data_IF_247164161327
#
_entry.id   IF_247164161327
#
_cell.length_a   1.000
_cell.length_b   1.000
_cell.length_c   1.000
_cell.angle_alpha   90.00
_cell.angle_beta   90.00
_cell.angle_gamma   90.00
#
_symmetry.space_group_name_H-M   'P 1'
#
loop_
_entity.id
_entity.type
_entity.pdbx_description
1 polymer ?
#
# COMPACT_ATOMS: atom_id res chain seq x y z
N UNK A 1 -51.80 -14.51 -34.06
CA UNK A 1 -50.58 -13.73 -34.10
C UNK A 1 -50.21 -13.69 -32.54
N UNK A 2 -49.59 -14.66 -32.16
CA UNK A 2 -49.00 -14.13 -30.46
C UNK A 2 -48.17 -15.37 -30.20
N UNK A 3 -46.88 -15.32 -30.86
CA UNK A 3 -45.71 -16.05 -30.66
C UNK A 3 -44.30 -15.04 -30.41
N UNK A 4 -44.16 -13.98 -30.18
CA UNK A 4 -42.58 -13.38 -30.47
C UNK A 4 -42.18 -12.69 -28.74
N UNK A 5 -42.74 -12.64 -27.55
CA UNK A 5 -42.08 -11.89 -27.07
C UNK A 5 -41.84 -12.12 -25.68
N UNK A 6 -41.54 -14.05 -25.30
CA UNK A 6 -40.90 -14.89 -24.62
C UNK A 6 -39.61 -15.07 -24.49
N UNK A 7 -38.91 -14.61 -25.94
CA UNK A 7 -37.52 -15.19 -25.89
C UNK A 7 -37.01 -14.30 -25.54
N UNK A 8 -36.82 -12.75 -25.18
CA UNK A 8 -35.92 -12.05 -24.88
C UNK A 8 -35.79 -11.57 -23.73
N UNK A 9 -36.77 -11.52 -22.61
CA UNK A 9 -37.27 -12.09 -21.12
C UNK A 9 -36.19 -13.01 -20.81
N UNK A 10 -35.89 -14.01 -21.28
CA UNK A 10 -35.46 -15.32 -20.59
C UNK A 10 -33.97 -15.11 -20.87
N UNK A 11 -33.38 -14.18 -22.25
CA UNK A 11 -31.73 -13.85 -22.49
C UNK A 11 -31.56 -12.79 -21.42
N UNK A 12 -31.89 -11.85 -20.81
CA UNK A 12 -31.62 -10.65 -20.14
C UNK A 12 -31.50 -11.73 -18.51
N UNK A 13 -32.46 -12.25 -18.28
CA UNK A 13 -32.15 -12.97 -16.83
C UNK A 13 -30.96 -13.80 -16.75
N UNK A 14 -30.51 -14.48 -18.27
CA UNK A 14 -29.17 -15.75 -18.01
C UNK A 14 -28.15 -14.31 -17.88
N UNK A 15 -28.03 -13.18 -19.11
CA UNK A 15 -27.51 -12.32 -18.79
C UNK A 15 -26.88 -11.77 -17.95
N UNK A 16 -27.53 -11.43 -17.00
CA UNK A 16 -27.72 -10.83 -15.56
C UNK A 16 -27.47 -12.11 -14.45
N UNK A 17 -27.59 -13.24 -14.58
CA UNK A 17 -27.24 -13.75 -13.53
C UNK A 17 -25.94 -14.10 -13.79
N UNK A 18 -25.21 -14.33 -14.98
CA UNK A 18 -23.84 -14.65 -15.15
C UNK A 18 -22.97 -13.86 -15.33
N UNK A 19 -23.07 -12.62 -15.23
CA UNK A 19 -22.81 -11.12 -14.52
C UNK A 19 -22.62 -11.52 -13.01
N UNK A 20 -23.63 -11.78 -12.53
CA UNK A 20 -23.77 -11.60 -10.61
C UNK A 20 -22.35 -12.80 -10.36
N UNK A 21 -22.57 -14.17 -11.10
CA UNK A 21 -21.87 -15.24 -10.93
C UNK A 21 -20.53 -14.78 -10.88
N UNK A 22 -20.35 -14.62 -12.29
CA UNK A 22 -18.93 -13.72 -12.44
C UNK A 22 -17.90 -12.68 -11.43
N UNK A 23 -19.19 -11.79 -11.06
CA UNK A 23 -18.40 -11.07 -9.87
C UNK A 23 -18.06 -11.98 -9.01
N UNK A 24 -18.77 -12.38 -8.38
CA UNK A 24 -18.46 -13.34 -6.86
C UNK A 24 -17.55 -14.27 -7.28
N UNK A 25 -17.22 -14.67 -8.24
CA UNK A 25 -16.02 -15.39 -9.00
C UNK A 25 -14.65 -14.70 -8.88
N UNK A 26 -14.77 -13.71 -9.51
CA UNK A 26 -13.81 -12.82 -9.03
C UNK A 26 -13.49 -11.71 -7.93
N UNK A 27 -14.29 -11.99 -6.92
CA UNK A 27 -14.07 -11.10 -5.52
C UNK A 27 -13.89 -12.51 -5.06
N UNK A 28 -13.94 -13.93 -4.69
CA UNK A 28 -13.48 -14.96 -4.27
C UNK A 28 -12.31 -14.99 -4.49
N UNK A 29 -11.61 -15.05 -6.13
CA UNK A 29 -10.35 -15.01 -6.41
C UNK A 29 -9.70 -13.99 -5.87
N UNK A 30 -9.64 -12.84 -5.19
CA UNK A 30 -9.10 -11.30 -5.28
C UNK A 30 -9.33 -11.54 -3.77
N UNK A 31 -10.01 -12.15 -2.80
CA UNK A 31 -9.96 -12.30 -1.67
C UNK A 31 -8.79 -13.37 -1.08
N UNK A 32 -8.98 -14.58 -1.74
CA UNK A 32 -8.06 -15.59 -2.11
C UNK A 32 -6.39 -15.09 -2.04
N UNK A 33 -6.60 -14.37 -3.22
CA UNK A 33 -5.09 -14.03 -3.61
C UNK A 33 -4.61 -13.47 -2.14
N UNK A 34 -5.49 -12.61 -1.37
CA UNK A 34 -5.08 -11.23 -0.53
C UNK A 34 -4.52 -12.17 0.62
N UNK A 35 -5.49 -13.10 1.00
CA UNK A 35 -4.77 -14.41 2.03
C UNK A 35 -3.84 -14.87 2.09
N UNK A 36 -3.20 -15.36 0.94
CA UNK A 36 -2.01 -16.03 0.51
C UNK A 36 -1.13 -15.01 0.76
N UNK A 37 -1.13 -13.74 0.05
CA UNK A 37 -0.09 -12.47 0.69
C UNK A 37 -0.01 -12.68 1.68
N UNK A 38 -0.96 -12.68 2.57
CA UNK A 38 -1.01 -12.22 4.17
C UNK A 38 0.19 -13.41 4.61
N UNK A 39 -0.34 -14.84 4.30
CA UNK A 39 0.30 -16.08 4.38
C UNK A 39 1.37 -15.93 4.16
N UNK A 40 2.17 -15.45 3.40
CA UNK A 40 3.07 -15.53 2.19
C UNK A 40 3.10 -16.34 1.04
N UNK A 41 1.88 -16.78 0.69
CA UNK A 41 1.87 -17.96 -0.10
C UNK A 41 2.36 -17.25 -1.64
N UNK A 42 3.39 -17.02 -2.30
CA UNK A 42 3.39 -16.17 -3.21
C UNK A 42 2.89 -16.96 -4.01
N UNK A 43 3.18 -18.19 -4.61
CA UNK A 43 2.45 -18.70 -5.48
C UNK A 43 1.33 -19.01 -5.60
N UNK A 44 0.47 -19.21 -4.59
CA UNK A 44 -0.93 -19.11 -4.77
C UNK A 44 -1.52 -17.73 -5.15
N UNK A 45 -1.28 -16.81 -4.42
CA UNK A 45 -1.32 -15.85 -4.76
C UNK A 45 -1.13 -15.36 -6.14
N UNK A 46 -0.47 -15.67 -6.85
CA UNK A 46 -0.25 -15.13 -8.11
C UNK A 46 -1.07 -16.29 -9.17
N UNK A 47 -1.68 -17.26 -8.64
CA UNK A 47 -2.68 -18.39 -9.52
C UNK A 47 -3.89 -17.47 -8.70
N UNK A 48 -4.06 -16.86 -8.10
CA UNK A 48 -5.19 -16.58 -7.27
C UNK A 48 -5.86 -15.36 -8.37
N UNK A 49 -5.03 -14.14 -8.21
CA UNK A 49 -4.48 -13.15 -9.23
C UNK A 49 -4.59 -13.51 -10.73
N UNK A 50 -4.42 -14.31 -11.13
CA UNK A 50 -4.43 -14.99 -12.63
C UNK A 50 -5.87 -16.14 -12.68
N UNK A 51 -6.52 -15.65 -11.91
CA UNK A 51 -7.74 -16.81 -11.87
C UNK A 51 -8.83 -14.92 -12.22
N UNK A 52 -8.56 -14.27 -11.04
CA UNK A 52 -9.36 -12.96 -11.29
C UNK A 52 -9.28 -12.38 -12.64
N UNK A 53 -7.84 -12.33 -13.13
CA UNK A 53 -7.45 -11.34 -14.61
C UNK A 53 -8.15 -12.55 -15.63
N UNK A 54 -8.43 -13.53 -15.40
CA UNK A 54 -9.20 -13.94 -17.12
C UNK A 54 -10.50 -13.23 -16.34
N UNK A 55 -10.95 -12.98 -15.27
CA UNK A 55 -12.98 -12.73 -15.78
C UNK A 55 -12.80 -11.08 -15.86
N UNK A 56 -11.58 -10.30 -14.90
CA UNK A 56 -11.30 -8.51 -15.51
C UNK A 56 -10.23 -7.98 -15.45
N UNK A 57 -9.72 -8.46 -16.94
CA UNK A 57 -8.57 -8.44 -17.37
C UNK A 57 -7.85 -6.83 -17.35
N UNK A 58 -8.69 -6.11 -16.93
CA UNK A 58 -8.11 -4.65 -17.06
C UNK A 58 -8.41 -4.13 -15.70
N UNK A 59 -8.67 -4.48 -14.62
CA UNK A 59 -9.09 -4.26 -13.39
C UNK A 59 -7.68 -3.56 -12.45
N UNK A 60 -8.30 -2.04 -12.28
CA UNK A 60 -6.82 -1.72 -11.35
C UNK A 60 -6.43 -2.76 -10.22
N UNK A 61 -7.64 -3.21 -9.72
CA UNK A 61 -7.58 -4.21 -8.46
C UNK A 61 -6.11 -5.12 -8.46
N UNK A 62 -6.76 -5.67 -9.62
CA UNK A 62 -5.87 -6.84 -10.03
C UNK A 62 -4.19 -6.39 -10.06
N UNK A 63 -3.95 -5.40 -11.21
CA UNK A 63 -3.06 -4.82 -11.69
C UNK A 63 -1.94 -4.30 -10.17
N UNK A 64 -2.48 -3.92 -9.41
CA UNK A 64 -2.18 -3.64 -8.17
C UNK A 64 -1.99 -4.16 -7.61
N UNK A 65 -2.95 -5.27 -7.21
CA UNK A 65 -2.54 -6.73 -6.66
C UNK A 65 -1.55 -7.22 -6.82
N UNK A 66 -1.03 -7.21 -8.29
CA UNK A 66 0.13 -7.98 -9.14
C UNK A 66 1.27 -7.15 -8.92
N UNK A 67 1.54 -5.85 -8.41
CA UNK A 67 2.31 -5.04 -8.29
C UNK A 67 2.59 -5.49 -6.60
N UNK A 68 2.01 -5.84 -5.69
CA UNK A 68 2.05 -5.90 -4.16
C UNK A 68 2.96 -7.42 -4.49
N UNK A 69 2.20 -8.97 -5.24
CA UNK A 69 3.09 -9.51 -5.36
C UNK A 69 4.95 -9.10 -5.99
N UNK A 70 4.88 -8.50 -6.64
CA UNK A 70 6.09 -8.34 -7.43
C UNK A 70 6.82 -7.77 -6.08
N UNK A 71 6.32 -6.40 -5.39
CA UNK A 71 6.71 -6.46 -3.96
C UNK A 71 7.47 -7.19 -3.19
N UNK A 72 6.65 -8.21 -2.97
CA UNK A 72 7.42 -9.28 -1.65
C UNK A 72 8.27 -10.19 -2.25
N UNK A 73 8.51 -10.20 -3.66
CA UNK A 73 9.35 -10.80 -4.36
C UNK A 73 10.75 -10.16 -4.99
N UNK A 74 10.38 -8.93 -4.37
CA UNK A 74 11.46 -7.65 -4.85
C UNK A 74 11.56 -7.38 -6.02
N UNK A 75 10.53 -7.65 -6.93
CA UNK A 75 10.84 -7.12 -8.55
C UNK A 75 10.26 -5.62 -8.43
N UNK A 76 10.77 -4.82 -8.06
CA UNK A 76 10.08 -2.96 -7.54
C UNK A 76 10.40 -3.00 -8.73
N UNK A 77 10.70 -3.00 -9.86
CA UNK A 77 10.71 -2.33 -11.34
C UNK A 77 9.35 -2.69 -11.91
N UNK A 78 9.02 -4.45 -11.85
CA UNK A 78 8.11 -5.14 -12.74
C UNK A 78 6.69 -4.30 -11.00
N UNK A 79 6.77 -4.27 -9.96
CA UNK A 79 5.91 -3.53 -8.84
C UNK A 79 5.24 -1.92 -9.40
N UNK A 80 6.77 -1.38 -9.88
CA UNK A 80 6.31 -0.07 -10.06
C UNK A 80 5.65 0.07 -11.70
N UNK A 81 5.81 -1.07 -12.47
CA UNK A 81 4.72 -1.16 -13.58
C UNK A 81 3.40 -1.47 -13.67
N UNK A 82 3.54 -2.67 -12.50
CA UNK A 82 1.81 -2.74 -12.52
C UNK A 82 0.99 -1.87 -11.26
N UNK A 83 1.80 -1.02 -10.71
CA UNK A 83 0.98 0.26 -9.79
C UNK A 83 0.66 0.89 -10.99
N UNK A 84 1.52 1.40 -12.25
CA UNK A 84 1.42 2.42 -12.86
C UNK A 84 0.06 1.93 -14.04
N UNK A 85 -0.04 0.75 -14.02
CA UNK A 85 -0.95 0.25 -15.01
C UNK A 85 -2.42 0.43 -14.71
N UNK A 86 -2.36 0.04 -13.11
CA UNK A 86 -3.54 0.07 -11.57
C UNK A 86 -4.00 1.68 -12.08
N UNK A 87 -3.17 2.44 -12.17
CA UNK A 87 -3.05 3.92 -11.99
C UNK A 87 -4.19 4.37 -13.17
N UNK A 88 -3.26 4.02 -14.40
CA UNK A 88 -4.37 4.03 -15.99
C UNK A 88 -5.40 3.72 -15.78
N UNK A 89 -5.76 2.32 -15.46
CA UNK A 89 -7.36 1.62 -15.47
C UNK A 89 -8.22 2.59 -14.56
N UNK A 90 -7.42 2.61 -13.49
CA UNK A 90 -8.47 3.91 -12.57
C UNK A 90 -7.83 4.69 -12.17
N UNK A 91 -7.80 6.24 -12.42
CA UNK A 91 -6.91 7.69 -11.76
C UNK A 91 -7.17 8.09 -10.38
N UNK A 92 -8.73 7.06 -9.73
CA UNK A 92 -9.24 7.41 -8.32
C UNK A 92 -8.29 6.35 -7.74
N UNK A 93 -8.00 5.25 -7.97
CA UNK A 93 -7.50 4.11 -7.41
C UNK A 93 -6.08 4.54 -6.19
N UNK A 94 -6.82 4.88 -5.50
CA UNK A 94 -5.67 5.36 -3.75
C UNK A 94 -4.50 4.57 -3.44
N UNK A 95 -4.76 3.21 -3.14
CA UNK A 95 -4.23 2.03 -3.17
C UNK A 95 -2.79 2.25 -4.03
N UNK A 96 -3.14 2.11 -5.77
CA UNK A 96 -2.33 1.92 -6.10
C UNK A 96 -1.30 3.24 -6.23
N UNK A 97 -1.55 4.45 -6.12
CA UNK A 97 -0.80 5.42 -5.98
C UNK A 97 -0.15 5.37 -4.86
N UNK A 98 -0.69 5.21 -3.85
CA UNK A 98 0.44 4.77 -2.65
C UNK A 98 1.36 3.67 -2.31
N UNK A 99 0.96 2.96 -3.31
CA UNK A 99 1.93 1.77 -3.48
C UNK A 99 2.94 1.80 -4.46
N UNK A 100 2.59 2.81 -5.17
CA UNK A 100 3.85 3.19 -6.07
C UNK A 100 4.57 4.44 -5.73
N UNK A 101 4.37 5.16 -5.07
CA UNK A 101 5.16 5.98 -3.94
C UNK A 101 6.06 5.28 -2.81
N UNK A 102 5.22 3.93 -2.41
CA UNK A 102 6.24 3.17 -1.58
C UNK A 102 7.36 2.44 -2.37
N UNK A 103 7.24 2.00 -3.41
CA UNK A 103 7.91 1.06 -4.28
C UNK A 103 9.33 2.03 -4.56
N UNK A 104 9.15 3.43 -4.73
CA UNK A 104 9.80 4.63 -5.95
C UNK A 104 10.83 4.72 -4.03
N UNK A 105 10.48 4.70 -3.12
CA UNK A 105 11.11 4.81 -2.14
C UNK A 105 12.09 3.60 -1.47
N UNK A 106 11.62 2.30 -1.90
CA UNK A 106 12.42 0.64 -1.96
C UNK A 106 13.49 0.97 -3.27
N UNK A 107 13.37 1.56 -4.40
CA UNK A 107 13.92 1.74 -5.36
C UNK A 107 15.34 2.77 -5.04
N UNK A 108 15.32 3.68 -3.96
CA UNK A 108 16.10 4.75 -3.60
C UNK A 108 15.81 6.17 -4.31
N UNK A 109 14.59 6.05 -4.96
CA UNK A 109 13.86 7.40 -5.22
C UNK A 109 13.35 8.42 -5.28
N UNK A 110 14.12 8.40 -3.78
CA UNK A 110 13.51 9.61 -2.40
C UNK A 110 13.13 10.53 -3.03
N UNK A 111 13.17 11.99 -3.70
CA UNK A 111 12.63 12.88 -4.20
C UNK A 111 11.31 12.29 -4.83
N UNK A 112 11.03 11.47 -6.00
CA UNK A 112 10.11 11.31 -6.77
C UNK A 112 8.89 10.53 -5.86
N UNK A 113 9.55 9.56 -4.45
CA UNK A 113 8.48 9.15 -3.61
C UNK A 113 8.01 10.03 -2.65
N UNK A 114 8.32 11.06 -2.57
CA UNK A 114 8.17 12.06 -1.62
C UNK A 114 7.38 13.10 -2.20
N UNK A 115 7.87 13.52 -3.98
CA UNK A 115 6.45 14.09 -4.56
C UNK A 115 4.99 13.22 -5.09
N UNK A 116 4.87 12.04 -4.65
CA UNK A 116 4.06 11.55 -4.90
C UNK A 116 3.35 11.46 -3.44
N UNK A 117 3.62 11.02 -2.41
CA UNK A 117 3.07 11.42 -0.81
C UNK A 117 2.69 12.53 -1.02
N UNK A 118 3.49 13.82 -1.66
CA UNK A 118 2.90 15.22 -1.18
C UNK A 118 1.50 15.62 -2.45
N UNK A 119 1.16 14.78 -3.47
CA UNK A 119 0.16 14.94 -4.33
C UNK A 119 -0.93 14.38 -3.46
N UNK A 120 -0.48 12.71 -2.77
CA UNK A 120 -1.53 12.02 -2.04
C UNK A 120 -2.43 12.97 -1.14
N UNK A 121 -1.13 14.09 -0.13
CA UNK A 121 -1.42 14.51 0.73
C UNK A 121 -2.46 16.05 0.24
N UNK A 122 -2.50 16.22 -0.70
CA UNK A 122 -3.50 17.20 -1.57
C UNK A 122 -4.77 16.48 -1.03
N UNK A 123 -5.03 15.27 -1.84
CA UNK A 123 -6.28 14.54 -1.18
C UNK A 123 -6.52 14.52 0.05
N UNK A 124 -5.57 13.97 1.07
CA UNK A 124 -5.69 13.99 2.55
C UNK A 124 -4.57 14.61 3.17
N UNK A 125 -4.92 16.44 3.25
CA UNK A 125 -4.12 16.76 3.98
C UNK A 125 -3.73 16.57 5.05
N UNK A 126 -4.84 15.70 6.50
CA UNK A 126 -4.77 15.66 7.65
C UNK A 126 -4.06 14.00 7.98
N UNK A 127 -3.50 13.26 6.71
CA UNK A 127 -3.26 12.03 6.96
C UNK A 127 -1.60 11.75 7.90
N UNK A 128 -1.86 11.21 8.83
CA UNK A 128 -0.70 11.52 10.04
C UNK A 128 0.06 10.40 9.30
N UNK A 129 -0.06 9.20 8.42
CA UNK A 129 0.48 8.33 7.81
C UNK A 129 1.54 9.02 6.33
N UNK A 130 0.53 10.09 5.66
CA UNK A 130 1.22 10.81 4.67
C UNK A 130 2.61 11.23 5.10
N UNK A 131 2.24 12.20 6.22
CA UNK A 131 3.30 12.65 6.99
C UNK A 131 4.56 11.92 7.40
N UNK A 132 4.40 11.03 7.94
CA UNK A 132 5.66 10.11 8.05
C UNK A 132 5.76 9.54 7.05
N UNK A 133 5.48 9.21 5.89
CA UNK A 133 5.98 8.60 4.90
C UNK A 133 6.58 9.53 4.05
N UNK A 134 6.51 11.19 3.86
CA UNK A 134 7.30 11.97 3.64
C UNK A 134 8.42 12.63 4.34
N UNK A 135 8.19 12.38 6.22
CA UNK A 135 9.29 12.43 6.71
C UNK A 135 10.47 11.40 6.63
N UNK A 136 9.93 10.61 6.03
CA UNK A 136 11.02 9.00 5.92
C UNK A 136 11.49 9.13 4.41
N UNK A 137 11.01 9.64 3.36
CA UNK A 137 11.41 9.83 2.34
C UNK A 137 12.43 11.20 2.50
N UNK A 138 12.42 12.28 3.20
CA UNK A 138 13.34 13.15 3.63
C UNK A 138 14.50 12.81 4.16
N UNK A 139 14.56 12.02 5.35
CA UNK A 139 15.35 11.15 5.71
C UNK A 139 16.47 10.35 5.40
N UNK A 140 15.75 10.09 4.21
CA UNK A 140 16.51 8.80 3.60
C UNK A 140 17.36 9.14 2.46
N UNK A 141 16.82 10.63 1.61
CA UNK A 141 16.92 11.88 0.79
C UNK A 141 18.42 12.74 1.53
N UNK A 142 18.54 12.71 2.71
CA UNK A 142 19.38 13.98 3.23
C UNK A 142 18.96 14.66 4.06
N UNK A 143 17.51 15.29 3.30
CA UNK A 143 16.59 16.70 3.83
C UNK A 143 16.35 16.87 5.39
N UNK A 144 17.21 16.36 6.48
CA UNK A 144 17.02 16.14 7.57
C UNK A 144 16.33 17.42 8.04
N UNK A 145 16.80 18.89 7.60
CA UNK A 145 15.88 19.95 8.34
C UNK A 145 14.31 20.02 8.07
N UNK A 146 14.26 19.36 6.63
CA UNK A 146 12.80 19.25 6.33
C UNK A 146 11.68 18.18 7.29
N UNK A 147 12.54 17.22 7.11
CA UNK A 147 11.81 15.82 8.21
C UNK A 147 11.97 16.73 9.08
N UNK A 148 12.79 17.38 9.91
CA UNK A 148 12.42 18.12 11.37
C UNK A 148 11.07 18.72 11.91
N UNK A 149 11.29 19.65 10.53
CA UNK A 149 10.22 20.96 10.21
C UNK A 149 8.99 20.11 10.13
N UNK A 150 8.73 19.40 9.53
CA UNK A 150 7.57 18.34 8.94
C UNK A 150 6.91 17.83 10.33
N UNK A 151 8.07 17.05 11.52
CA UNK A 151 7.29 16.39 12.59
C UNK A 151 6.85 17.13 13.35
N UNK A 152 7.40 18.75 13.62
CA UNK A 152 7.26 19.86 14.63
C UNK A 152 5.74 20.16 14.15
N UNK A 153 5.49 19.83 13.47
CA UNK A 153 3.66 20.54 12.69
C UNK A 153 3.11 19.35 13.10
N UNK A 154 3.13 17.85 12.99
CA UNK A 154 2.66 16.70 13.39
C UNK A 154 2.01 16.91 14.70
N UNK A 155 0.54 16.47 14.68
CA UNK A 155 -0.43 16.20 16.10
C UNK A 155 0.14 15.83 16.49
N UNK A 156 0.48 15.85 18.04
CA UNK A 156 1.24 15.05 19.16
C UNK A 156 -0.19 14.86 20.00
N UNK A 157 -0.17 13.70 20.81
CA UNK A 157 0.19 12.62 20.39
C UNK A 157 -0.46 11.81 18.90
N UNK A 158 -1.29 12.32 18.13
CA UNK A 158 -2.09 11.76 17.17
C UNK A 158 -3.12 10.86 17.58
N UNK A 159 -3.46 10.30 16.46
CA UNK A 159 -4.68 8.90 16.23
C UNK A 159 -3.59 8.10 15.80
N UNK A 160 -3.02 8.12 15.27
CA UNK A 160 -1.66 6.70 15.11
C UNK A 160 -0.22 7.18 15.78
N UNK A 161 0.86 5.95 15.77
CA UNK A 161 1.62 6.17 16.09
C UNK A 161 2.93 6.92 15.22
N UNK A 162 2.14 7.14 14.24
CA UNK A 162 3.15 8.26 13.21
C UNK A 162 3.67 8.86 14.16
N UNK A 163 3.95 10.11 14.78
CA UNK A 163 4.67 11.21 15.20
C UNK A 163 5.92 10.33 15.97
N UNK A 164 5.66 9.42 16.36
CA UNK A 164 6.73 8.43 17.40
C UNK A 164 7.61 7.81 16.09
N UNK A 165 7.15 7.08 15.16
CA UNK A 165 8.07 6.87 13.87
C UNK A 165 8.56 7.65 13.15
N UNK A 166 8.41 8.82 12.83
CA UNK A 166 8.90 9.77 12.25
C UNK A 166 10.10 10.39 13.02
N UNK A 167 9.89 10.64 14.27
CA UNK A 167 11.35 10.85 15.48
C UNK A 167 12.52 9.84 15.35
N UNK A 168 11.68 8.52 15.26
CA UNK A 168 13.09 7.35 15.61
C UNK A 168 13.36 7.34 14.16
N UNK A 169 12.70 7.48 12.99
CA UNK A 169 13.67 7.66 11.76
C UNK A 169 14.58 8.44 11.45
N UNK A 170 14.39 9.75 12.15
CA UNK A 170 15.26 10.23 12.38
C UNK A 170 16.83 10.06 12.74
N UNK A 171 16.54 9.48 14.14
CA UNK A 171 17.50 9.04 15.18
C UNK A 171 18.06 7.94 14.63
N UNK A 172 17.51 7.11 13.81
CA UNK A 172 18.07 5.77 13.45
C UNK A 172 18.84 6.22 11.78
N UNK A 173 18.51 7.47 11.63
CA UNK A 173 19.38 7.67 10.29
C UNK A 173 20.69 8.41 10.81
N UNK A 174 20.51 8.94 11.82
CA UNK A 174 21.96 9.52 12.78
C UNK A 174 22.74 8.32 14.08
N UNK A 175 22.24 7.08 13.56
CA UNK A 175 22.72 5.89 14.10
C UNK A 175 22.77 6.44 15.86
N UNK A 176 21.34 6.85 16.53
CA UNK A 176 21.16 7.15 18.06
C UNK A 176 20.18 5.70 18.38
N UNK A 177 20.17 4.68 17.90
CA UNK A 177 19.46 3.28 17.92
C UNK A 177 18.51 3.47 19.51
N UNK A 178 19.64 3.73 20.37
CA UNK A 178 18.90 3.44 21.86
C UNK A 178 17.75 4.36 21.81
N UNK A 179 18.18 6.03 21.63
CA UNK A 179 16.86 7.20 21.82
C UNK A 179 15.84 6.50 20.56
N UNK A 180 16.00 5.99 19.53
CA UNK A 180 14.68 5.48 18.38
C UNK A 180 14.16 4.20 19.11
N UNK A 181 14.32 3.79 20.12
CA UNK A 181 14.01 2.51 20.71
C UNK A 181 13.04 2.93 22.35
N UNK A 182 13.50 4.33 22.50
CA UNK A 182 12.54 4.89 23.21
C UNK A 182 11.33 5.59 23.00
N UNK A 183 11.10 6.23 21.54
CA UNK A 183 10.10 6.59 20.55
C UNK A 183 9.43 5.03 20.31
N UNK A 184 9.84 4.25 20.23
CA UNK A 184 9.11 3.06 19.80
C UNK A 184 8.24 2.01 20.99
N UNK A 185 9.30 2.37 22.38
CA UNK A 185 8.57 1.80 23.99
C UNK A 185 7.80 2.91 24.24
N UNK A 186 7.89 4.23 23.90
CA UNK A 186 6.48 5.43 24.02
C UNK A 186 5.10 5.00 23.19
N UNK A 187 5.57 4.67 21.65
CA UNK A 187 4.81 4.74 21.20
C UNK A 187 3.37 3.18 21.79
N UNK A 188 4.22 2.13 22.33
CA UNK A 188 3.13 1.04 22.78
C UNK A 188 3.02 1.42 23.77
N UNK A 189 2.80 2.47 24.41
CA UNK A 189 1.95 2.69 25.83
C UNK A 189 0.65 3.73 25.42
N UNK A 190 0.44 3.50 23.99
CA UNK A 190 -1.07 4.55 23.47
C UNK A 190 -1.17 4.11 22.34
N UNK A 191 -0.51 3.12 21.66
CA UNK A 191 -0.73 2.65 20.34
C UNK A 191 -1.05 0.84 20.54
N UNK A 192 -1.72 0.31 19.65
CA UNK A 192 -1.90 -1.33 19.49
C UNK A 192 -0.41 -1.51 18.77
N UNK A 193 -0.11 -3.09 19.08
CA UNK A 193 1.17 -4.11 18.08
C UNK A 193 1.16 -3.69 16.81
N UNK A 194 -0.38 -3.99 16.83
CA UNK A 194 -0.69 -3.94 15.27
C UNK A 194 -0.11 -2.71 14.11
N UNK A 195 -0.48 -1.22 14.88
CA UNK A 195 -0.35 -0.19 14.56
C UNK A 195 1.16 -0.50 14.74
N UNK A 196 1.63 -0.05 15.39
CA UNK A 196 3.25 -0.16 16.16
C UNK A 196 4.08 -0.78 15.10
N UNK A 197 3.75 -2.05 15.00
CA UNK A 197 4.35 -3.28 14.19
C UNK A 197 4.16 -2.44 12.02
N UNK A 198 3.21 -1.99 12.03
CA UNK A 198 3.18 -1.26 10.29
C UNK A 198 4.44 -0.46 10.34
N UNK A 199 4.03 0.64 11.14
CA UNK A 199 5.04 1.81 10.69
C UNK A 199 6.85 1.15 11.29
N UNK A 200 7.15 0.27 12.06
CA UNK A 200 8.32 -0.51 12.15
C UNK A 200 8.48 -1.44 11.08
N UNK A 201 7.74 -1.71 10.87
CA UNK A 201 8.56 -2.66 9.61
C UNK A 201 8.57 -1.66 8.16
N UNK A 202 7.74 -0.67 7.94
CA UNK A 202 7.59 0.31 7.15
C UNK A 202 9.51 0.74 6.89
N UNK A 203 9.83 1.27 8.47
CA UNK A 203 10.81 1.83 8.25
C UNK A 203 12.34 1.05 8.17
N UNK A 204 11.98 0.08 8.34
CA UNK A 204 12.86 -2.03 8.05
C UNK A 204 13.11 -2.28 6.94
N UNK A 205 12.01 -1.78 6.34
CA UNK A 205 11.89 -2.18 4.93
C UNK A 205 12.51 -0.89 3.80
N UNK A 206 12.91 -0.30 4.60
CA UNK A 206 13.45 1.23 3.80
C UNK A 206 15.16 1.23 4.47
N UNK A 207 15.41 0.36 5.29
CA UNK A 207 16.92 0.27 5.72
C UNK A 207 16.76 0.95 6.57
N UNK A 208 16.27 1.35 7.79
CA UNK A 208 16.06 2.16 8.87
C UNK A 208 15.93 1.48 9.92
N UNK A 209 16.88 1.22 10.96
CA UNK A 209 16.66 0.13 11.86
C UNK A 209 17.28 -1.04 11.58
N UNK A 210 17.54 -2.21 12.55
CA UNK A 210 18.00 -3.74 11.96
C UNK A 210 16.80 -4.21 12.14
N UNK A 211 16.72 -5.79 10.68
CA UNK A 211 15.38 -6.34 10.28
C UNK A 211 15.72 -6.67 11.46
N UNK A 212 14.35 -7.79 12.40
CA UNK A 212 14.31 -8.50 12.82
C UNK A 212 15.10 -9.85 12.70
N UNK A 213 15.97 -10.40 13.04
CA UNK A 213 16.78 -11.60 12.27
C UNK A 213 15.89 -12.31 13.38
N UNK A 214 15.57 -13.23 11.77
CA UNK A 214 14.57 -14.23 12.40
C UNK A 214 15.24 -15.64 12.78
#
# INVERSE_FOLDING_TARGET
>A
MHVRALGIIFGWIAAFSSILADNKTYDAAIKKATQALGAGNLAEADKQADAAAKLEPASAQIANLRGVIAVQKKRYEDAASRFSQAIAADEKFYPAKLNLADVLLLQGKYADARARYEELQQIDPKSELLQFKIVVADVLDGRQFQAVQLINDMTFPGTTPAYYFARAAVLLKQSQEKEAQQYFTNARKYYDEQQCGYFQRFLQQNGLGKRATK
#
